data_IF_422428094626
#
_entry.id   IF_422428094626
#
_cell.length_a   1.000
_cell.length_b   1.000
_cell.length_c   1.000
_cell.angle_alpha   90.00
_cell.angle_beta   90.00
_cell.angle_gamma   90.00
#
_symmetry.space_group_name_H-M   'P 1'
#
loop_
_entity.id
_entity.type
_entity.pdbx_description
1 polymer ?
#
# COMPACT_ATOMS: atom_id res chain seq x y z
N UNK A 1 -16.02 -2.58 -5.93
CA UNK A 1 -14.83 -2.75 -5.71
C UNK A 1 -13.90 -3.96 -6.33
N UNK A 2 -13.11 -4.60 -7.48
CA UNK A 2 -12.66 -5.62 -7.35
C UNK A 2 -11.98 -6.13 -6.37
N UNK A 3 -11.74 -7.15 -5.99
CA UNK A 3 -11.10 -8.11 -4.95
C UNK A 3 -9.23 -7.79 -5.57
N UNK A 4 -8.03 -7.44 -4.61
CA UNK A 4 -7.33 -8.05 -5.63
C UNK A 4 -6.75 -9.17 -5.99
N UNK A 5 -5.97 -8.83 -7.29
CA UNK A 5 -5.63 -10.07 -7.62
C UNK A 5 -4.60 -11.26 -7.49
N UNK A 6 -5.16 -12.44 -7.07
CA UNK A 6 -4.72 -13.96 -6.61
C UNK A 6 -3.83 -14.39 -7.29
N UNK A 7 -4.17 -14.06 -8.97
CA UNK A 7 -2.53 -15.11 -10.01
C UNK A 7 -1.44 -13.72 -9.93
N UNK A 8 -1.77 -12.43 -9.60
CA UNK A 8 -0.70 -11.37 -9.74
C UNK A 8 0.38 -11.23 -8.55
N UNK A 9 -0.50 -11.63 -7.65
CA UNK A 9 -0.14 -11.60 -5.90
C UNK A 9 0.88 -13.35 -5.81
N UNK A 10 0.92 -14.13 -7.01
CA UNK A 10 1.89 -15.12 -6.80
C UNK A 10 2.60 -15.17 -7.71
N UNK A 11 2.43 -14.79 -8.68
CA UNK A 11 3.87 -14.18 -9.98
C UNK A 11 4.50 -13.14 -9.54
N UNK A 12 4.01 -12.31 -8.89
CA UNK A 12 5.41 -11.73 -7.78
C UNK A 12 5.79 -12.29 -6.69
N UNK A 13 5.17 -13.10 -5.90
CA UNK A 13 5.70 -14.11 -4.85
C UNK A 13 6.82 -15.30 -5.78
N UNK A 14 6.35 -15.82 -7.02
CA UNK A 14 7.23 -16.19 -7.64
C UNK A 14 8.53 -15.78 -8.09
N UNK A 15 8.68 -14.02 -8.26
CA UNK A 15 9.43 -13.45 -8.63
C UNK A 15 10.29 -13.05 -8.14
N UNK A 16 10.04 -12.94 -6.29
CA UNK A 16 10.43 -12.28 -5.44
C UNK A 16 11.85 -13.95 -4.89
N UNK A 17 11.26 -15.24 -4.96
CA UNK A 17 11.98 -16.27 -4.53
C UNK A 17 13.03 -16.36 -5.47
N UNK A 18 12.94 -15.63 -6.93
CA UNK A 18 14.24 -15.75 -7.73
C UNK A 18 15.22 -14.64 -7.90
N UNK A 19 14.72 -13.88 -6.80
CA UNK A 19 16.21 -12.49 -6.89
C UNK A 19 17.11 -12.66 -6.21
N UNK A 20 17.97 -12.17 -6.90
CA UNK A 20 19.41 -11.96 -6.07
C UNK A 20 19.85 -11.90 -4.61
N UNK A 21 18.96 -12.29 -3.52
CA UNK A 21 18.80 -12.22 -2.26
C UNK A 21 18.25 -13.31 -1.58
N UNK A 22 19.03 -13.46 -0.40
CA UNK A 22 18.34 -14.50 0.23
C UNK A 22 17.03 -14.87 0.45
N UNK A 23 15.66 -15.72 0.39
CA UNK A 23 14.63 -15.84 0.74
C UNK A 23 14.31 -15.00 1.52
N UNK A 24 13.12 -14.45 2.07
CA UNK A 24 12.73 -13.60 2.61
C UNK A 24 13.47 -12.27 3.65
N UNK A 25 14.90 -11.90 2.75
CA UNK A 25 15.57 -11.07 3.84
C UNK A 25 14.95 -9.35 3.33
N UNK A 26 14.11 -9.38 2.76
CA UNK A 26 13.98 -8.05 2.86
C UNK A 26 11.95 -7.88 3.70
N UNK A 27 12.09 -8.94 4.72
CA UNK A 27 10.96 -9.08 5.52
C UNK A 27 9.62 -8.39 4.56
N UNK A 28 9.06 -7.11 5.41
CA UNK A 28 7.66 -6.49 5.07
C UNK A 28 7.71 -6.21 3.92
N UNK A 29 9.00 -5.61 3.07
CA UNK A 29 9.09 -4.95 1.81
C UNK A 29 8.89 -6.07 0.88
N UNK A 30 8.52 -7.53 0.74
CA UNK A 30 8.70 -8.44 -0.05
C UNK A 30 7.02 -8.25 0.08
N UNK A 31 5.95 -8.63 1.39
CA UNK A 31 5.01 -8.39 1.43
C UNK A 31 4.25 -7.21 0.81
N UNK A 32 4.83 -6.21 1.14
CA UNK A 32 4.51 -5.45 0.43
C UNK A 32 4.20 -5.03 -1.01
N UNK A 33 5.47 -5.74 -1.68
CA UNK A 33 5.49 -5.84 -3.47
C UNK A 33 4.41 -7.19 -3.56
N UNK A 34 3.77 -7.66 -3.11
CA UNK A 34 2.76 -8.54 -3.35
C UNK A 34 1.63 -8.26 -3.07
N UNK A 35 1.02 -7.35 -1.78
CA UNK A 35 -0.25 -6.68 -2.30
C UNK A 35 -0.15 -5.47 -3.32
N UNK A 36 1.43 -4.56 -3.78
CA UNK A 36 1.08 -3.86 -4.42
C UNK A 36 1.12 -4.33 -6.10
N UNK A 37 1.31 -5.75 -6.11
CA UNK A 37 1.23 -6.46 -7.37
C UNK A 37 -0.21 -6.67 -7.79
N UNK A 38 -1.11 -7.43 -6.24
CA UNK A 38 -2.28 -8.04 -6.44
C UNK A 38 -3.18 -6.53 -6.99
N UNK A 39 -3.06 -5.47 -6.48
CA UNK A 39 -4.12 -4.26 -6.21
C UNK A 39 -3.50 -3.78 -8.22
N UNK A 40 -2.50 -3.64 -8.49
CA UNK A 40 -2.19 -2.98 -9.73
C UNK A 40 -2.19 -4.26 -10.87
N UNK A 41 -2.38 -5.92 -10.76
CA UNK A 41 -2.77 -6.80 -11.24
C UNK A 41 -1.66 -7.06 -12.28
N UNK A 42 -0.43 -6.70 -11.73
CA UNK A 42 0.57 -6.55 -12.22
C UNK A 42 1.99 -7.38 -11.49
N UNK A 43 3.02 -8.45 -12.16
CA UNK A 43 4.02 -9.10 -11.06
C UNK A 43 5.09 -8.05 -11.19
N UNK A 44 5.36 -6.89 -11.72
CA UNK A 44 6.19 -6.01 -11.55
C UNK A 44 5.67 -4.65 -11.91
N UNK A 45 4.78 -4.41 -10.53
CA UNK A 45 3.59 -3.14 -10.98
C UNK A 45 4.92 -1.91 -11.02
N UNK A 46 4.41 -0.89 -11.60
CA UNK A 46 5.59 0.54 -11.71
C UNK A 46 3.84 1.64 -10.92
N UNK A 47 4.88 1.92 -9.66
CA UNK A 47 4.27 3.24 -8.77
C UNK A 47 4.23 4.68 -9.71
N UNK A 48 3.80 4.71 -10.45
CA UNK A 48 3.44 6.27 -10.88
C UNK A 48 1.93 7.06 -10.75
N UNK A 49 1.96 8.08 -11.10
CA UNK A 49 0.80 9.10 -10.77
C UNK A 49 0.81 9.27 -9.25
N UNK A 50 1.42 9.58 -8.30
CA UNK A 50 2.00 9.73 -6.92
C UNK A 50 0.81 11.04 -6.56
N UNK A 51 -0.04 10.72 -5.57
CA UNK A 51 -0.72 12.23 -4.99
C UNK A 51 -1.08 12.15 -3.56
N UNK A 52 -0.99 13.35 -2.71
CA UNK A 52 -0.97 13.60 -1.62
C UNK A 52 -2.93 14.38 -1.45
N UNK A 53 -3.49 14.03 -1.17
CA UNK A 53 -4.82 14.23 -1.11
C UNK A 53 -5.35 15.04 0.86
N UNK A 54 -5.11 16.05 1.18
CA UNK A 54 -5.46 16.47 2.11
C UNK A 54 -6.94 16.98 2.24
N UNK A 55 -7.10 15.94 3.06
CA UNK A 55 -9.14 16.74 3.66
C UNK A 55 -8.77 17.27 4.82
N UNK A 56 -9.26 18.74 5.06
CA UNK A 56 -9.64 19.31 6.34
C UNK A 56 -10.90 20.19 6.58
N UNK A 57 -11.34 20.15 7.93
CA UNK A 57 -12.86 20.61 8.16
C UNK A 57 -12.95 20.41 9.39
N UNK A 58 -13.81 21.70 9.60
CA UNK A 58 -14.13 22.03 11.46
C UNK A 58 -15.15 20.98 11.80
N UNK A 59 -15.35 20.80 13.45
CA UNK A 59 -15.59 20.23 14.29
C UNK A 59 -16.35 20.93 14.84
N UNK A 60 -17.98 20.90 14.92
CA UNK A 60 -18.73 22.03 15.58
C UNK A 60 -18.51 21.43 16.99
N UNK A 61 -18.01 20.12 17.80
CA UNK A 61 -17.36 20.17 19.06
C UNK A 61 -16.59 21.08 19.67
N UNK A 62 -15.76 21.47 18.51
CA UNK A 62 -14.62 22.45 19.32
C UNK A 62 -15.06 23.45 20.06
N UNK A 63 -16.26 23.96 19.62
CA UNK A 63 -17.29 25.18 20.50
C UNK A 63 -17.82 24.79 22.03
N UNK A 64 -17.02 23.44 22.50
CA UNK A 64 -17.45 23.27 23.94
C UNK A 64 -16.08 23.29 24.27
N UNK A 65 -14.44 23.69 23.78
CA UNK A 65 -13.42 23.60 24.52
C UNK A 65 -13.04 22.49 24.62
N UNK A 66 -12.59 21.83 23.82
CA UNK A 66 -12.74 20.26 23.62
C UNK A 66 -10.73 19.58 23.28
N UNK A 67 -10.44 21.10 22.96
CA UNK A 67 -9.34 21.42 22.20
C UNK A 67 -8.70 22.28 22.98
N UNK A 68 -6.82 21.70 23.12
CA UNK A 68 -6.04 22.77 23.53
C UNK A 68 -4.71 23.79 22.62
N UNK A 69 -6.05 23.69 21.13
CA UNK A 69 -5.71 24.42 20.03
C UNK A 69 -6.58 25.33 20.01
N UNK A 70 -6.49 26.77 19.35
CA UNK A 70 -7.88 27.84 19.07
C UNK A 70 -8.58 26.88 17.88
#
# INVERSE_FOLDING_TARGET
MAPADPVAREAARRRQERLTKPPGSLGRLEELSLQVAAIQRDECPAIRGKALVVAAGDHGVVAQGVTGYP
#
